data_IF_014328534045
#
_entry.id   IF_014328534045
#
_cell.length_a   1.000
_cell.length_b   1.000
_cell.length_c   1.000
_cell.angle_alpha   90.00
_cell.angle_beta   90.00
_cell.angle_gamma   90.00
#
_symmetry.space_group_name_H-M   'P 1'
#
loop_
_entity.id
_entity.type
_entity.pdbx_description
1 polymer ?
#
# COMPACT_ATOMS: atom_id res chain seq x y z
N UNK A 1 34.58 39.55 -31.39
CA UNK A 1 33.16 38.52 -31.46
C UNK A 1 32.84 38.30 -29.79
N UNK A 2 31.37 38.61 -29.40
CA UNK A 2 31.04 38.88 -28.20
C UNK A 2 30.58 37.67 -28.51
N UNK A 3 30.60 36.63 -27.25
CA UNK A 3 30.16 35.33 -26.84
C UNK A 3 28.84 35.49 -26.59
N UNK A 4 27.65 35.29 -27.27
CA UNK A 4 26.12 35.10 -26.50
C UNK A 4 26.11 33.97 -25.33
N UNK A 5 25.87 34.21 -24.20
CA UNK A 5 25.46 33.16 -23.47
C UNK A 5 24.58 32.55 -23.53
N UNK A 6 24.80 30.96 -23.09
CA UNK A 6 23.85 30.09 -23.62
C UNK A 6 22.23 30.15 -22.91
N UNK A 7 21.26 29.44 -23.85
CA UNK A 7 20.13 29.57 -23.28
C UNK A 7 20.29 28.63 -21.46
N UNK A 8 21.34 27.72 -21.53
CA UNK A 8 21.44 27.17 -20.20
C UNK A 8 21.01 27.89 -18.57
N UNK A 9 21.96 29.47 -19.13
CA UNK A 9 22.32 30.08 -17.90
C UNK A 9 20.71 31.04 -17.65
N UNK A 10 19.81 31.20 -18.58
CA UNK A 10 18.82 31.27 -18.50
C UNK A 10 17.46 31.16 -17.72
N UNK A 11 18.28 29.67 -18.05
CA UNK A 11 16.70 28.52 -17.05
C UNK A 11 17.03 28.50 -15.90
N UNK A 12 18.27 28.39 -15.66
CA UNK A 12 19.14 27.86 -14.38
C UNK A 12 18.36 29.32 -13.07
N UNK A 13 18.50 30.65 -13.87
CA UNK A 13 17.49 32.01 -12.84
C UNK A 13 16.43 31.58 -12.70
N UNK A 14 15.31 31.26 -13.70
CA UNK A 14 13.70 31.30 -13.83
C UNK A 14 13.05 30.06 -12.79
N UNK A 15 14.46 29.22 -12.50
CA UNK A 15 13.69 27.69 -11.81
C UNK A 15 13.84 28.72 -10.12
N UNK A 16 14.83 29.49 -9.88
CA UNK A 16 15.21 29.57 -8.66
C UNK A 16 14.21 30.94 -7.95
N UNK A 17 13.46 31.59 -9.08
CA UNK A 17 11.84 32.54 -8.56
C UNK A 17 10.99 31.82 -8.70
N UNK A 18 10.79 30.54 -8.98
CA UNK A 18 9.02 29.67 -8.92
C UNK A 18 9.31 28.58 -7.26
N UNK A 19 10.08 28.99 -6.10
CA UNK A 19 10.22 28.28 -4.97
C UNK A 19 9.21 29.31 -4.46
N UNK A 20 7.69 28.48 -4.44
CA UNK A 20 6.85 28.29 -3.61
C UNK A 20 7.10 29.05 -2.19
N UNK A 21 6.03 30.16 -2.31
CA UNK A 21 5.77 31.36 -1.55
C UNK A 21 5.21 30.09 0.08
N UNK A 22 6.18 30.22 1.05
CA UNK A 22 5.87 29.44 2.57
C UNK A 22 4.21 29.85 2.90
N UNK A 23 3.84 28.22 3.08
CA UNK A 23 2.46 28.21 4.18
C UNK A 23 2.57 29.20 5.25
N UNK A 24 3.34 30.11 5.19
CA UNK A 24 3.46 31.23 6.38
C UNK A 24 2.89 32.57 6.46
N UNK A 25 2.47 32.59 5.32
CA UNK A 25 1.66 34.23 4.85
C UNK A 25 0.09 33.90 4.35
N UNK A 26 -0.33 32.54 5.07
CA UNK A 26 -1.82 32.30 4.60
C UNK A 26 -2.65 32.30 5.86
N UNK A 27 -1.69 32.57 7.26
CA UNK A 27 -2.18 32.28 8.28
C UNK A 27 -2.24 33.34 9.48
N UNK A 28 -2.36 35.02 8.32
CA UNK A 28 -2.81 36.19 9.08
C UNK A 28 -4.50 36.58 8.39
N UNK A 29 -5.19 36.80 9.61
CA UNK A 29 -6.28 37.07 9.50
C UNK A 29 -7.52 35.98 9.21
N UNK A 30 -7.96 35.31 9.53
CA UNK A 30 -8.97 34.48 9.76
C UNK A 30 -9.34 34.72 11.47
N UNK A 31 -9.73 35.92 11.39
CA UNK A 31 -10.78 35.54 13.43
C UNK A 31 -12.03 34.67 13.15
N UNK A 32 -11.58 33.57 13.60
CA UNK A 32 -12.24 32.41 13.93
C UNK A 32 -13.52 33.45 15.39
N UNK A 33 -14.62 32.89 14.85
CA UNK A 33 -15.83 33.39 15.45
C UNK A 33 -15.75 33.02 17.18
N UNK A 34 -15.78 33.40 18.33
CA UNK A 34 -15.61 33.17 19.44
C UNK A 34 -16.61 31.95 19.30
N UNK A 35 -15.86 30.70 19.91
CA UNK A 35 -17.08 29.66 20.32
C UNK A 35 -17.74 29.08 21.40
N UNK A 36 -17.54 30.67 22.23
CA UNK A 36 -18.23 30.79 23.42
C UNK A 36 -19.61 31.48 23.23
N UNK A 37 -20.62 31.50 21.66
CA UNK A 37 -21.64 32.31 21.96
C UNK A 37 -22.49 31.22 20.94
N UNK A 38 -22.23 30.20 20.87
CA UNK A 38 -23.26 29.26 19.94
C UNK A 38 -24.83 28.87 20.94
N UNK A 39 -25.29 29.61 20.76
CA UNK A 39 -27.43 30.11 21.62
C UNK A 39 -27.15 28.07 20.98
N UNK A 40 -27.61 27.58 22.04
CA UNK A 40 -28.74 26.43 21.74
C UNK A 40 -29.84 26.53 20.74
N UNK A 41 -29.44 25.95 19.46
CA UNK A 41 -30.41 26.04 18.94
C UNK A 41 -31.11 24.56 18.60
N UNK A 42 -32.49 25.04 19.25
CA UNK A 42 -33.79 23.62 19.22
C UNK A 42 -33.55 22.50 18.21
N UNK A 43 -32.78 21.46 18.38
CA UNK A 43 -32.68 20.27 17.54
C UNK A 43 -34.12 19.74 17.10
N UNK A 44 -34.81 20.07 17.52
CA UNK A 44 -36.49 19.69 16.95
C UNK A 44 -37.01 20.43 15.62
N UNK A 45 -36.35 20.00 14.28
CA UNK A 45 -36.94 20.19 12.87
C UNK A 45 -35.69 20.04 12.26
N UNK A 46 -34.41 19.37 12.24
CA UNK A 46 -34.15 18.61 11.29
C UNK A 46 -34.56 17.89 10.19
N UNK A 47 -35.61 18.08 9.31
CA UNK A 47 -36.75 17.89 8.54
C UNK A 47 -35.82 16.68 7.44
N UNK A 48 -36.85 15.54 7.15
CA UNK A 48 -36.59 14.51 6.61
C UNK A 48 -36.78 14.67 5.13
N UNK A 49 -35.65 15.22 4.72
CA UNK A 49 -35.49 15.47 3.29
C UNK A 49 -34.76 14.60 2.73
N UNK A 50 -35.54 13.95 1.80
CA UNK A 50 -35.15 12.74 1.08
C UNK A 50 -34.09 13.03 0.06
N UNK A 51 -33.23 11.84 0.35
CA UNK A 51 -31.88 12.17 -0.45
C UNK A 51 -31.92 12.60 -1.71
N UNK A 52 -31.43 13.80 -1.97
CA UNK A 52 -31.11 14.87 -3.34
C UNK A 52 -31.06 13.36 -4.04
N UNK A 53 -31.66 13.02 -5.35
CA UNK A 53 -31.32 12.51 -6.14
C UNK A 53 -30.37 12.80 -7.10
N UNK A 54 -30.76 14.16 -7.55
CA UNK A 54 -29.56 15.10 -8.51
C UNK A 54 -28.71 16.27 -7.91
N UNK A 55 -27.86 16.50 -8.68
CA UNK A 55 -27.03 17.50 -8.43
C UNK A 55 -27.58 18.70 -9.88
N UNK A 56 -28.78 19.47 -9.20
CA UNK A 56 -28.89 20.31 -10.65
C UNK A 56 -28.61 21.53 -10.78
N UNK A 57 -27.31 22.08 -10.05
CA UNK A 57 -26.03 23.13 -10.14
C UNK A 57 -25.06 22.86 -11.12
N UNK A 58 -24.55 21.57 -11.48
CA UNK A 58 -23.72 21.14 -12.20
C UNK A 58 -23.53 21.77 -13.36
N UNK A 59 -24.60 21.78 -14.56
CA UNK A 59 -24.74 22.68 -15.65
C UNK A 59 -24.74 23.96 -15.58
N UNK A 60 -25.25 24.51 -14.82
CA UNK A 60 -25.00 26.11 -14.72
C UNK A 60 -24.04 26.27 -14.52
N UNK A 61 -22.54 25.65 -14.27
CA UNK A 61 -21.25 26.09 -14.52
C UNK A 61 -21.27 26.70 -15.98
N UNK A 62 -20.06 27.61 -16.38
CA UNK A 62 -19.42 27.96 -17.60
C UNK A 62 -18.49 26.71 -17.93
N UNK A 63 -18.76 26.27 -19.26
CA UNK A 63 -18.34 24.94 -19.32
C UNK A 63 -17.13 24.88 -19.72
N UNK A 64 -16.14 25.86 -19.06
CA UNK A 64 -14.53 25.81 -18.97
C UNK A 64 -14.48 25.05 -17.53
N UNK A 65 -15.39 25.69 -16.47
CA UNK A 65 -15.46 24.68 -14.96
C UNK A 65 -15.26 23.61 -15.07
N UNK A 66 -16.37 23.30 -15.80
CA UNK A 66 -17.56 22.07 -16.00
C UNK A 66 -16.04 20.87 -16.68
N UNK A 67 -15.34 21.46 -17.61
CA UNK A 67 -14.60 20.38 -18.47
C UNK A 67 -12.98 20.73 -17.51
N UNK A 68 -12.69 21.58 -16.64
CA UNK A 68 -11.68 21.14 -15.56
C UNK A 68 -12.09 20.62 -14.51
N UNK A 69 -13.18 20.21 -13.78
CA UNK A 69 -13.88 19.07 -13.31
C UNK A 69 -13.73 18.04 -13.43
N UNK A 70 -14.11 17.59 -14.77
CA UNK A 70 -14.24 16.47 -15.21
C UNK A 70 -12.33 15.70 -15.55
N UNK A 71 -11.20 17.14 -15.77
CA UNK A 71 -10.27 16.52 -15.97
C UNK A 71 -10.06 16.48 -14.87
N UNK A 72 -9.69 16.70 -13.64
CA UNK A 72 -9.50 16.60 -12.29
C UNK A 72 -10.18 15.34 -11.93
N UNK A 73 -11.63 15.23 -12.44
CA UNK A 73 -11.84 13.87 -11.68
C UNK A 73 -11.95 12.79 -12.94
N UNK A 74 -11.00 12.47 -14.04
CA UNK A 74 -10.57 11.86 -14.78
C UNK A 74 -8.93 11.23 -14.30
N UNK A 75 -8.22 12.27 -13.15
CA UNK A 75 -7.24 11.97 -12.51
C UNK A 75 -6.80 11.51 -11.07
N UNK A 76 -8.01 10.56 -10.95
CA UNK A 76 -7.87 9.88 -9.73
C UNK A 76 -7.05 8.67 -10.25
N UNK A 77 -6.28 8.38 -9.30
CA UNK A 77 -5.43 6.90 -9.73
C UNK A 77 -5.82 5.79 -8.88
N UNK A 78 -5.96 4.66 -9.67
CA UNK A 78 -6.50 3.44 -8.92
C UNK A 78 -5.80 2.36 -9.09
N UNK A 79 -6.17 1.06 -8.17
CA UNK A 79 -5.27 -0.24 -7.94
C UNK A 79 -6.36 -1.05 -8.85
N UNK A 80 -5.63 -1.34 -10.34
CA UNK A 80 -6.42 -2.47 -10.61
C UNK A 80 -5.59 -3.29 -10.19
N UNK A 81 -6.21 -4.74 -9.23
CA UNK A 81 -6.02 -5.69 -8.79
C UNK A 81 -5.59 -6.97 -9.96
N UNK A 82 -4.93 -7.75 -10.07
CA UNK A 82 -4.56 -8.91 -10.85
C UNK A 82 -5.05 -10.53 -9.79
N UNK A 83 -5.82 -11.14 -9.93
CA UNK A 83 -6.03 -12.52 -9.38
C UNK A 83 -5.30 -13.33 -10.04
N UNK A 84 -4.51 -14.34 -9.92
CA UNK A 84 -4.15 -15.80 -10.49
C UNK A 84 -4.93 -16.91 -9.54
N UNK A 85 -5.22 -17.70 -10.07
CA UNK A 85 -4.97 -19.31 -9.75
C UNK A 85 -4.66 -19.94 -10.94
N UNK A 86 -4.44 -21.26 -9.76
CA UNK A 86 -4.20 -22.49 -11.19
C UNK A 86 -5.68 -23.22 -11.36
N UNK A 87 -5.93 -23.43 -12.76
CA UNK A 87 -7.19 -24.02 -12.73
C UNK A 87 -6.96 -25.32 -12.60
N UNK A 88 -7.84 -26.13 -11.89
CA UNK A 88 -7.52 -27.60 -11.38
C UNK A 88 -7.94 -28.25 -12.79
N UNK A 89 -6.61 -29.34 -12.82
CA UNK A 89 -6.66 -29.98 -14.14
C UNK A 89 -7.88 -30.84 -14.45
N UNK A 90 -8.38 -30.61 -15.30
CA UNK A 90 -9.60 -31.63 -15.32
C UNK A 90 -9.48 -33.14 -15.59
N UNK A 91 -10.35 -33.96 -15.69
CA UNK A 91 -10.14 -35.17 -16.10
C UNK A 91 -8.85 -35.34 -17.42
N UNK A 92 -9.62 -34.98 -18.27
CA UNK A 92 -9.20 -34.75 -19.74
C UNK A 92 -7.65 -33.84 -20.04
N UNK A 93 -7.35 -32.69 -18.81
CA UNK A 93 -6.07 -32.05 -18.97
C UNK A 93 -4.77 -33.69 -18.20
N UNK A 94 -5.84 -34.12 -17.14
CA UNK A 94 -4.73 -35.22 -16.64
C UNK A 94 -4.14 -36.24 -17.54
N UNK A 95 -5.83 -36.47 -18.37
CA UNK A 95 -4.91 -37.83 -19.55
C UNK A 95 -4.14 -37.06 -20.15
N UNK A 96 -4.49 -35.91 -21.16
CA UNK A 96 -3.34 -35.16 -21.56
C UNK A 96 -2.11 -34.81 -21.69
N UNK A 97 -1.81 -35.10 -20.47
CA UNK A 97 -0.89 -34.43 -19.23
C UNK A 97 -0.92 -33.09 -19.45
N UNK A 98 -1.60 -32.19 -19.72
CA UNK A 98 -1.13 -30.96 -20.21
C UNK A 98 -0.57 -29.88 -18.89
N UNK A 99 -0.04 -29.01 -18.93
CA UNK A 99 0.44 -28.54 -17.45
C UNK A 99 -0.43 -27.50 -16.92
N UNK A 100 -0.50 -27.55 -15.52
CA UNK A 100 -1.40 -26.56 -14.88
C UNK A 100 -1.42 -25.65 -15.90
N UNK A 101 -2.36 -24.74 -16.49
CA UNK A 101 -2.55 -23.08 -16.66
C UNK A 101 -3.17 -22.47 -15.77
N UNK A 102 -2.16 -21.29 -15.53
CA UNK A 102 -1.75 -20.12 -14.59
C UNK A 102 -2.75 -19.56 -15.31
N UNK A 103 -3.89 -19.01 -15.02
CA UNK A 103 -4.89 -17.96 -15.48
C UNK A 103 -4.66 -16.51 -14.60
N UNK A 104 -4.88 -15.11 -15.33
CA UNK A 104 -4.72 -13.95 -14.40
C UNK A 104 -6.08 -13.57 -15.00
N UNK A 105 -7.11 -12.93 -14.12
CA UNK A 105 -8.19 -12.24 -14.24
C UNK A 105 -7.95 -10.83 -13.18
N UNK A 106 -9.07 -9.49 -13.50
CA UNK A 106 -8.90 -8.82 -12.59
C UNK A 106 -10.07 -9.02 -11.61
N UNK A 107 -9.92 -8.18 -10.41
CA UNK A 107 -10.46 -8.22 -9.71
C UNK A 107 -11.72 -7.66 -9.69
N UNK A 108 -12.97 -8.03 -8.50
CA UNK A 108 -14.04 -7.47 -9.16
C UNK A 108 -14.67 -5.78 -9.23
N UNK A 109 -13.35 -5.33 -8.00
CA UNK A 109 -13.63 -4.07 -7.59
C UNK A 109 -12.54 -3.09 -8.69
N UNK A 110 -11.45 -4.05 -9.29
CA UNK A 110 -10.63 -3.82 -10.44
C UNK A 110 -11.40 -3.74 -12.12
N UNK A 111 -12.45 -4.23 -12.20
CA UNK A 111 -13.66 -4.08 -13.18
C UNK A 111 -14.46 -3.14 -12.86
N UNK A 112 -14.50 -2.72 -12.07
CA UNK A 112 -15.55 -1.48 -11.81
C UNK A 112 -15.09 0.14 -12.39
N UNK A 113 -16.29 -0.19 -13.43
CA UNK A 113 -16.12 1.17 -14.48
C UNK A 113 -16.05 2.22 -13.87
N UNK A 114 -14.81 3.54 -13.75
CA UNK A 114 -14.41 4.64 -12.78
C UNK A 114 -15.97 5.53 -12.75
N UNK A 115 -16.22 6.04 -12.00
CA UNK A 115 -17.35 6.81 -11.33
C UNK A 115 -17.96 8.06 -12.32
N UNK A 116 -16.19 8.90 -13.03
CA UNK A 116 -16.88 9.44 -14.50
C UNK A 116 -17.37 8.88 -15.44
N UNK A 117 -17.08 7.96 -15.74
CA UNK A 117 -17.98 7.12 -17.18
C UNK A 117 -19.41 6.78 -16.99
N UNK A 118 -19.86 7.04 -15.56
CA UNK A 118 -21.60 7.04 -15.15
C UNK A 118 -22.07 8.12 -14.93
N UNK A 119 -22.01 9.56 -14.61
CA UNK A 119 -22.44 10.90 -14.18
C UNK A 119 -23.29 10.97 -15.22
N UNK A 120 -22.60 11.52 -16.35
CA UNK A 120 -22.81 12.56 -17.19
C UNK A 120 -22.82 11.93 -18.80
N UNK A 121 -23.35 12.04 -20.10
CA UNK A 121 -23.09 12.24 -21.14
C UNK A 121 -21.46 12.88 -21.53
N UNK A 122 -21.65 14.48 -20.93
CA UNK A 122 -20.31 15.45 -21.09
C UNK A 122 -18.96 14.58 -20.40
N UNK A 123 -19.43 13.95 -18.96
CA UNK A 123 -18.44 13.58 -18.17
C UNK A 123 -17.99 11.97 -18.35
N UNK A 124 -18.57 11.66 -19.72
CA UNK A 124 -18.18 10.41 -20.30
C UNK A 124 -17.21 10.52 -21.38
N UNK A 125 -17.85 11.67 -22.14
CA UNK A 125 -16.81 11.94 -23.29
C UNK A 125 -15.41 12.43 -22.75
N UNK A 126 -15.49 13.51 -21.95
CA UNK A 126 -14.11 13.83 -21.12
C UNK A 126 -13.50 12.74 -20.64
N UNK A 127 -13.79 12.02 -19.80
CA UNK A 127 -13.01 10.32 -19.07
C UNK A 127 -12.66 9.42 -20.01
N UNK A 128 -13.74 9.43 -21.40
CA UNK A 128 -13.09 8.26 -22.31
C UNK A 128 -11.50 8.69 -23.19
N UNK A 129 -11.27 10.25 -22.78
CA UNK A 129 -9.66 10.81 -23.54
C UNK A 129 -8.43 10.25 -22.41
N UNK A 130 -8.86 9.93 -21.24
CA UNK A 130 -7.85 9.43 -20.59
C UNK A 130 -8.41 7.98 -20.20
N UNK A 131 -9.32 6.89 -20.05
CA UNK A 131 -9.19 5.87 -20.06
C UNK A 131 -9.84 4.60 -21.06
N UNK A 132 -8.92 4.02 -21.54
CA UNK A 132 -8.79 2.71 -22.82
C UNK A 132 -9.14 1.35 -22.24
N UNK A 133 -10.41 1.05 -22.74
CA UNK A 133 -11.21 -0.13 -22.42
C UNK A 133 -10.10 -1.60 -22.83
N UNK A 134 -9.37 -1.88 -22.04
CA UNK A 134 -8.23 -2.87 -22.09
C UNK A 134 -8.42 -4.32 -21.65
N UNK A 135 -7.69 -5.35 -21.96
CA UNK A 135 -8.09 -6.87 -21.51
C UNK A 135 -6.99 -7.06 -20.51
N UNK A 136 -6.42 -6.95 -19.54
CA UNK A 136 -5.62 -7.58 -18.57
C UNK A 136 -5.56 -8.68 -18.07
N UNK A 137 -7.14 -9.54 -18.43
CA UNK A 137 -6.90 -11.12 -18.12
C UNK A 137 -5.96 -11.89 -19.08
N UNK A 138 -5.30 -12.94 -18.57
CA UNK A 138 -5.12 -14.39 -19.59
C UNK A 138 -6.27 -14.70 -20.65
N UNK A 139 -6.16 -15.38 -21.84
CA UNK A 139 -7.05 -15.56 -22.79
C UNK A 139 -7.52 -17.45 -21.95
N UNK A 140 -6.60 -18.23 -21.24
CA UNK A 140 -6.96 -19.16 -21.08
C UNK A 140 -8.51 -19.50 -20.05
N UNK A 141 -8.80 -18.46 -19.63
CA UNK A 141 -9.70 -18.00 -18.45
C UNK A 141 -10.78 -17.29 -18.55
N UNK A 142 -12.13 -17.45 -18.51
CA UNK A 142 -13.40 -17.79 -19.44
C UNK A 142 -13.04 -17.63 -21.04
N UNK A 143 -13.55 -17.88 -21.75
CA UNK A 143 -14.18 -17.63 -23.27
C UNK A 143 -14.40 -16.19 -24.10
N UNK A 144 -14.65 -15.59 -22.64
CA UNK A 144 -15.54 -14.32 -23.12
C UNK A 144 -14.11 -13.06 -22.24
N UNK A 145 -14.17 -12.28 -23.56
CA UNK A 145 -13.55 -10.67 -23.04
C UNK A 145 -14.21 -10.34 -21.64
N UNK A 146 -13.41 -10.00 -20.68
CA UNK A 146 -13.78 -9.19 -19.98
C UNK A 146 -12.80 -7.56 -19.94
N UNK A 147 -12.94 -6.96 -20.60
CA UNK A 147 -12.11 -6.02 -20.95
C UNK A 147 -12.49 -4.83 -19.37
N UNK A 148 -11.16 -4.11 -18.80
CA UNK A 148 -11.83 -2.94 -18.02
C UNK A 148 -11.57 -1.96 -18.77
N UNK A 149 -11.89 -0.39 -18.00
CA UNK A 149 -11.44 0.89 -18.02
C UNK A 149 -9.89 0.81 -17.50
N UNK A 150 -8.44 1.43 -18.13
CA UNK A 150 -7.94 1.47 -17.90
C UNK A 150 -6.91 3.09 -18.27
N UNK A 151 -6.91 3.94 -17.37
CA UNK A 151 -5.95 5.03 -17.17
C UNK A 151 -4.50 4.89 -17.60
N UNK A 152 -3.30 4.57 -18.32
CA UNK A 152 -1.88 4.26 -18.65
C UNK A 152 -1.21 5.26 -17.56
N UNK A 153 -1.80 6.61 -17.51
CA UNK A 153 -1.33 7.96 -16.66
C UNK A 153 -1.17 7.52 -15.06
N UNK A 154 -2.22 6.88 -14.73
CA UNK A 154 -2.44 7.07 -12.90
C UNK A 154 -2.75 5.76 -12.78
N UNK A 155 -3.38 4.84 -13.63
CA UNK A 155 -3.56 3.31 -12.65
C UNK A 155 -2.36 2.98 -12.43
N UNK A 156 -2.42 2.08 -11.73
CA UNK A 156 -1.54 0.69 -10.97
C UNK A 156 -1.74 -0.24 -10.99
N UNK A 157 -0.93 -1.11 -12.02
CA UNK A 157 -1.42 -2.88 -12.23
C UNK A 157 -1.09 -3.32 -10.67
N UNK A 158 -1.80 -3.97 -9.82
CA UNK A 158 -1.12 -4.68 -8.63
C UNK A 158 -1.58 -6.26 -9.06
N UNK A 159 -0.16 -6.91 -9.03
CA UNK A 159 -0.37 -8.57 -8.98
C UNK A 159 0.00 -8.84 -7.49
N UNK A 160 -1.60 -9.32 -7.38
CA UNK A 160 -1.71 -9.69 -5.85
C UNK A 160 -1.02 -11.12 -5.28
N UNK A 161 -1.50 -11.10 -4.38
CA UNK A 161 -0.61 -12.43 -3.38
C UNK A 161 -0.84 -14.01 -3.81
N UNK A 162 -1.55 -14.08 -4.89
CA UNK A 162 -1.85 -15.35 -5.66
C UNK A 162 -0.84 -15.23 -6.66
N UNK A 163 -1.11 -13.80 -7.24
CA UNK A 163 -0.08 -14.25 -8.37
C UNK A 163 1.38 -15.00 -8.83
N UNK A 164 2.03 -15.15 -9.38
CA UNK A 164 3.22 -16.11 -9.41
C UNK A 164 4.28 -15.20 -10.67
N UNK A 165 5.10 -15.84 -10.73
CA UNK A 165 6.39 -15.06 -11.77
C UNK A 165 5.69 -15.31 -13.09
N UNK A 166 5.32 -16.76 -13.58
CA UNK A 166 4.57 -17.07 -14.79
C UNK A 166 3.32 -16.00 -14.95
N UNK A 167 2.96 -15.38 -14.21
CA UNK A 167 1.49 -14.86 -14.61
C UNK A 167 1.81 -13.58 -14.40
N UNK A 168 3.09 -12.93 -13.69
CA UNK A 168 3.81 -11.90 -13.91
C UNK A 168 3.74 -11.68 -15.57
N UNK A 169 4.60 -12.38 -15.96
CA UNK A 169 5.38 -12.61 -16.91
C UNK A 169 4.48 -12.42 -18.45
N UNK A 170 3.68 -13.66 -18.44
CA UNK A 170 2.39 -13.46 -19.03
C UNK A 170 1.75 -12.34 -19.25
N UNK A 171 1.59 -11.56 -18.47
CA UNK A 171 0.73 -10.24 -18.26
C UNK A 171 1.50 -9.16 -18.89
N UNK A 172 2.94 -9.20 -18.14
CA UNK A 172 3.70 -8.28 -19.22
C UNK A 172 4.25 -8.07 -20.38
N UNK A 173 4.07 -9.72 -20.42
CA UNK A 173 4.30 -9.76 -22.60
C UNK A 173 3.44 -9.31 -23.10
N UNK A 174 2.18 -8.51 -22.90
CA UNK A 174 0.79 -8.26 -23.42
C UNK A 174 1.54 -6.69 -23.94
N UNK A 175 1.44 -5.93 -25.20
CA UNK A 175 1.44 -4.86 -26.12
C UNK A 175 0.85 -3.90 -25.41
N UNK A 176 0.53 -3.84 -23.64
CA UNK A 176 -0.22 -2.73 -23.23
C UNK A 176 1.20 -2.11 -22.25
N UNK A 177 0.86 -0.51 -22.39
CA UNK A 177 2.03 0.44 -21.32
C UNK A 177 1.37 -0.06 -20.30
N UNK A 178 2.42 -0.33 -19.24
CA UNK A 178 2.43 -0.30 -17.79
C UNK A 178 2.99 0.72 -17.27
N UNK A 179 2.89 1.50 -16.86
CA UNK A 179 3.71 2.42 -16.47
C UNK A 179 4.29 2.45 -14.53
N UNK A 180 3.02 2.10 -13.87
CA UNK A 180 2.80 1.79 -12.72
C UNK A 180 2.46 0.23 -12.52
N UNK A 181 3.46 -0.26 -11.76
CA UNK A 181 3.19 -1.94 -11.08
C UNK A 181 3.40 -1.80 -9.83
N UNK A 182 2.74 -2.90 -9.47
CA UNK A 182 2.86 -3.02 -7.92
C UNK A 182 3.09 -4.80 -7.97
N UNK A 183 3.67 -5.34 -7.21
CA UNK A 183 3.58 -6.29 -6.81
C UNK A 183 3.63 -6.97 -5.16
N UNK A 184 2.98 -7.95 -4.50
CA UNK A 184 2.95 -8.12 -3.47
C UNK A 184 4.20 -9.27 -3.21
N UNK A 185 5.15 -8.96 -1.82
CA UNK A 185 5.96 -9.82 -1.69
C UNK A 185 5.65 -11.18 -1.28
N UNK A 186 4.91 -11.36 -1.40
CA UNK A 186 4.15 -12.83 -1.26
C UNK A 186 4.50 -13.90 -2.44
N UNK A 187 4.28 -13.32 -3.49
CA UNK A 187 4.34 -13.92 -4.58
C UNK A 187 5.24 -14.82 -5.38
N UNK A 188 5.26 -15.81 -3.83
CA UNK A 188 6.47 -16.75 -4.54
C UNK A 188 7.75 -16.64 -4.14
N UNK A 189 9.30 -17.18 -4.64
CA UNK A 189 10.58 -17.09 -4.19
C UNK A 189 11.09 -15.58 -4.62
N UNK A 190 11.29 -14.65 -3.98
CA UNK A 190 11.16 -13.06 -4.12
C UNK A 190 12.29 -13.33 -5.60
N UNK A 191 13.59 -13.96 -5.96
CA UNK A 191 14.53 -13.93 -7.01
C UNK A 191 12.99 -14.13 -8.26
N UNK A 192 12.18 -15.11 -8.39
CA UNK A 192 11.40 -15.09 -9.27
C UNK A 192 10.52 -13.68 -9.99
N UNK A 193 10.21 -13.43 -8.74
CA UNK A 193 9.96 -11.61 -9.09
C UNK A 193 10.46 -10.92 -9.61
N UNK A 194 11.60 -10.81 -9.40
CA UNK A 194 12.83 -9.87 -9.79
C UNK A 194 13.27 -10.57 -11.22
N UNK A 195 13.01 -11.70 -11.41
CA UNK A 195 13.38 -12.43 -12.84
C UNK A 195 12.64 -12.25 -13.82
N UNK A 196 11.46 -12.07 -13.46
CA UNK A 196 10.18 -11.82 -14.02
C UNK A 196 9.94 -10.45 -14.81
N UNK A 197 10.67 -9.63 -13.48
CA UNK A 197 10.69 -8.11 -13.89
C UNK A 197 11.96 -7.44 -14.81
N UNK A 198 13.00 -8.31 -14.68
CA UNK A 198 13.90 -8.22 -15.35
C UNK A 198 13.69 -8.70 -16.90
N UNK A 199 13.39 -9.76 -17.07
CA UNK A 199 13.02 -10.36 -18.42
C UNK A 199 11.82 -9.66 -19.14
N UNK A 200 11.12 -8.55 -18.31
CA UNK A 200 10.19 -8.18 -19.20
C UNK A 200 10.54 -8.02 -20.58
N UNK A 201 9.63 -8.20 -21.58
CA UNK A 201 9.83 -7.47 -22.93
C UNK A 201 10.48 -5.77 -23.04
N UNK A 202 11.16 -5.58 -24.35
CA UNK A 202 11.37 -4.36 -24.46
C UNK A 202 10.74 -3.22 -24.39
N UNK A 203 9.17 -3.27 -24.69
CA UNK A 203 8.04 -2.56 -24.90
C UNK A 203 7.77 -2.54 -23.57
N UNK A 204 7.32 -2.97 -22.62
CA UNK A 204 7.46 -3.16 -21.06
C UNK A 204 7.69 -2.16 -20.47
N UNK A 205 9.26 -2.57 -20.48
CA UNK A 205 10.49 -1.79 -20.49
C UNK A 205 10.60 -0.38 -20.34
N UNK A 206 10.68 0.42 -21.98
CA UNK A 206 10.29 1.34 -21.88
C UNK A 206 9.36 1.96 -21.34
N UNK A 207 7.92 1.68 -21.22
CA UNK A 207 7.15 2.52 -20.54
C UNK A 207 7.30 2.56 -18.56
N UNK A 208 7.98 1.35 -18.29
CA UNK A 208 7.81 1.71 -16.52
C UNK A 208 8.53 2.29 -16.08
N UNK A 209 7.75 3.09 -15.26
CA UNK A 209 8.34 4.38 -14.29
C UNK A 209 8.39 3.91 -12.88
N UNK A 210 7.28 3.08 -12.38
CA UNK A 210 7.22 2.74 -11.10
C UNK A 210 6.99 1.40 -10.70
N UNK A 211 7.89 0.94 -9.92
CA UNK A 211 7.82 -0.52 -9.17
C UNK A 211 7.65 -0.85 -7.86
N UNK A 212 6.50 -0.79 -7.16
CA UNK A 212 6.21 -1.17 -5.95
C UNK A 212 6.06 -2.49 -4.98
N UNK A 213 6.91 -2.79 -3.93
CA UNK A 213 6.91 -3.92 -3.80
C UNK A 213 6.21 -3.64 -2.57
N UNK A 214 4.79 -4.42 -2.79
CA UNK A 214 3.56 -4.36 -1.53
C UNK A 214 3.88 -5.07 -0.61
N UNK A 215 4.28 -4.79 0.92
CA UNK A 215 4.68 -5.34 2.24
C UNK A 215 3.65 -5.46 2.58
N UNK A 216 3.37 -6.94 2.93
CA UNK A 216 2.01 -7.41 3.54
C UNK A 216 1.86 -6.91 4.96
N UNK A 217 0.60 -6.40 4.81
CA UNK A 217 -0.15 -6.02 6.35
C UNK A 217 -1.17 -6.81 6.85
N UNK A 218 -0.99 -7.21 8.34
CA UNK A 218 -1.93 -7.74 8.72
C UNK A 218 -3.67 -7.03 9.19
N UNK A 219 -3.43 -6.53 9.29
CA UNK A 219 -4.61 -5.19 9.11
C UNK A 219 -5.61 -5.66 7.78
N UNK A 220 -4.66 -6.20 6.49
CA UNK A 220 -5.58 -5.93 5.07
C UNK A 220 -5.17 -7.02 4.47
N UNK A 221 -4.87 -8.18 5.40
CA UNK A 221 -3.72 -9.75 4.52
C UNK A 221 -5.10 -10.29 4.16
N UNK A 222 -6.37 -10.22 4.92
CA UNK A 222 -7.50 -11.08 4.36
C UNK A 222 -8.15 -10.93 2.64
N UNK A 223 -7.81 -9.93 2.12
CA UNK A 223 -8.91 -9.62 1.13
C UNK A 223 -7.99 -9.22 -0.20
N UNK A 224 -7.84 -10.25 -0.85
CA UNK A 224 -7.76 -10.06 -2.15
C UNK A 224 -9.45 -9.55 -2.23
N UNK A 225 -9.44 -8.66 -3.69
CA UNK A 225 -10.44 -7.64 -3.96
C UNK A 225 -10.81 -6.37 -3.37
N UNK A 226 -9.66 -5.86 -3.15
CA UNK A 226 -9.82 -4.66 -2.03
C UNK A 226 -10.82 -3.83 -2.36
N UNK A 227 -11.56 -2.96 -1.19
CA UNK A 227 -12.66 -2.08 -1.64
C UNK A 227 -11.84 -0.78 -2.15
N UNK A 228 -12.90 0.06 -3.36
CA UNK A 228 -12.12 1.35 -3.88
C UNK A 228 -11.68 2.38 -2.71
N UNK A 229 -11.69 2.12 -1.79
CA UNK A 229 -11.03 3.10 -0.77
C UNK A 229 -9.46 2.66 0.28
N UNK A 230 -8.74 2.10 -0.81
CA UNK A 230 -7.25 1.43 -0.63
C UNK A 230 -6.32 2.08 -1.67
N UNK A 231 -5.13 2.63 -0.61
CA UNK A 231 -4.15 3.43 -1.68
C UNK A 231 -2.91 2.67 -1.24
N UNK A 232 -2.03 3.00 -1.48
CA UNK A 232 -0.32 2.57 -1.61
C UNK A 232 0.08 3.80 -0.55
N UNK A 233 0.48 3.23 0.71
CA UNK A 233 1.17 4.25 1.16
C UNK A 233 2.83 3.97 1.70
N UNK A 234 3.67 4.63 2.37
CA UNK A 234 4.98 4.55 2.24
C UNK A 234 4.82 3.64 3.87
N UNK A 235 5.91 2.77 3.45
CA UNK A 235 5.65 1.72 4.44
C UNK A 235 7.07 1.62 5.62
N UNK A 236 7.09 1.91 6.42
CA UNK A 236 8.43 1.16 7.45
C UNK A 236 8.46 0.01 7.70
N UNK A 237 7.47 -0.76 7.51
CA UNK A 237 7.28 -1.99 7.97
C UNK A 237 8.52 -2.96 6.56
N UNK A 238 9.27 -3.81 7.12
CA UNK A 238 9.65 -4.69 6.63
C UNK A 238 9.26 -6.56 6.30
N UNK A 239 7.72 -6.47 6.69
CA UNK A 239 6.96 -7.36 6.46
C UNK A 239 7.08 -7.75 8.42
N UNK A 240 5.87 -8.86 8.34
CA UNK A 240 5.39 -9.38 9.33
C UNK A 240 5.76 -10.36 10.08
N UNK A 241 6.25 -11.53 9.26
CA UNK A 241 7.59 -12.68 9.77
C UNK A 241 8.59 -12.83 9.44
N UNK A 242 9.39 -13.61 9.71
CA UNK A 242 11.11 -13.48 9.58
C UNK A 242 11.17 -13.85 8.13
N UNK A 243 10.04 -14.60 7.32
CA UNK A 243 10.36 -14.66 5.73
C UNK A 243 10.31 -13.58 5.30
N UNK A 244 9.15 -12.60 5.30
CA UNK A 244 9.04 -11.60 4.85
C UNK A 244 9.93 -10.63 5.07
N UNK A 245 10.61 -10.24 5.88
CA UNK A 245 11.36 -9.91 6.66
C UNK A 245 12.62 -10.16 5.42
N UNK A 246 13.35 -11.16 5.09
CA UNK A 246 14.29 -11.84 4.61
C UNK A 246 13.88 -11.34 3.13
N UNK A 247 12.66 -11.76 2.51
CA UNK A 247 11.93 -11.47 1.10
C UNK A 247 12.65 -10.12 0.82
N UNK A 248 11.88 -8.93 1.88
CA UNK A 248 12.05 -7.46 1.75
C UNK A 248 13.63 -7.02 1.87
N UNK A 249 14.51 -7.83 2.39
CA UNK A 249 15.76 -7.53 2.59
C UNK A 249 16.50 -7.86 0.99
N UNK A 250 15.68 -8.84 0.94
CA UNK A 250 16.57 -9.42 -0.04
C UNK A 250 16.27 -8.73 -1.33
N UNK A 251 14.89 -8.30 -1.64
CA UNK A 251 14.68 -7.25 -2.24
C UNK A 251 15.22 -6.24 -2.64
N UNK A 252 14.99 -5.33 -1.10
CA UNK A 252 15.74 -3.94 -1.39
C UNK A 252 17.74 -4.02 -1.50
N UNK A 253 17.86 -5.30 -1.20
CA UNK A 253 19.47 -5.38 -1.57
C UNK A 253 19.47 -5.74 -3.30
N UNK A 254 18.58 -6.12 -3.65
CA UNK A 254 18.67 -6.72 -5.37
C UNK A 254 17.81 -5.12 -5.74
N UNK A 255 17.19 -4.27 -5.35
CA UNK A 255 17.06 -2.94 -6.02
C UNK A 255 18.31 -2.19 -5.92
N UNK A 256 18.83 -2.36 -4.65
CA UNK A 256 20.54 -1.50 -4.47
C UNK A 256 21.46 -2.21 -5.48
N UNK A 257 21.90 -3.31 -5.90
CA UNK A 257 22.42 -3.95 -7.36
C UNK A 257 22.09 -3.37 -8.69
N UNK A 258 20.96 -3.64 -8.86
CA UNK A 258 20.04 -3.08 -10.25
C UNK A 258 20.40 -1.90 -10.42
N UNK A 259 20.60 -0.74 -9.18
CA UNK A 259 20.44 0.72 -8.88
C UNK A 259 22.26 0.95 -9.43
N UNK A 260 22.75 0.01 -8.10
CA UNK A 260 24.57 0.69 -8.65
C UNK A 260 25.22 0.06 -9.86
N UNK A 261 24.41 -0.43 -10.59
CA UNK A 261 25.23 -1.48 -11.65
C UNK A 261 26.11 -2.76 -11.25
N UNK A 262 26.12 -3.27 -10.12
CA UNK A 262 26.95 -3.93 -9.87
C UNK A 262 27.15 -5.82 -10.90
N UNK A 263 27.62 -6.14 -11.35
CA UNK A 263 28.05 -7.01 -11.98
C UNK A 263 27.16 -7.78 -11.24
N UNK A 264 25.91 -8.46 -12.13
CA UNK A 264 25.26 -10.00 -11.34
C UNK A 264 25.95 -10.92 -11.32
N UNK A 265 26.22 -11.92 -10.37
CA UNK A 265 26.71 -13.68 -10.17
C UNK A 265 25.86 -14.28 -11.25
N UNK A 266 26.66 -14.72 -12.07
CA UNK A 266 26.63 -15.51 -13.31
C UNK A 266 25.06 -16.31 -13.28
N UNK A 267 24.14 -16.41 -12.70
CA UNK A 267 22.66 -17.16 -12.73
C UNK A 267 21.71 -16.45 -13.00
N UNK A 268 21.80 -14.65 -12.84
CA UNK A 268 20.86 -14.13 -13.10
C UNK A 268 20.80 -13.33 -14.48
N UNK A 269 19.25 -12.80 -15.20
CA UNK A 269 19.35 -12.62 -16.51
C UNK A 269 20.30 -11.16 -16.21
N UNK A 270 21.20 -10.67 -17.14
CA UNK A 270 21.66 -9.61 -17.21
C UNK A 270 20.75 -8.24 -16.86
N UNK A 271 20.98 -7.51 -16.18
CA UNK A 271 20.34 -6.29 -15.77
C UNK A 271 20.09 -5.31 -16.79
N UNK A 272 18.89 -5.37 -17.31
CA UNK A 272 18.54 -4.74 -18.73
C UNK A 272 18.06 -3.50 -18.34
N UNK A 273 18.10 -2.77 -17.35
CA UNK A 273 17.32 -1.46 -17.39
C UNK A 273 18.87 -0.44 -17.31
N UNK A 274 18.58 0.42 -18.53
CA UNK A 274 19.50 1.75 -18.62
C UNK A 274 19.26 2.90 -17.62
N UNK A 275 20.33 3.80 -17.61
CA UNK A 275 19.98 4.54 -16.89
C UNK A 275 18.11 5.63 -16.94
N UNK A 276 18.01 5.93 -18.45
CA UNK A 276 16.85 6.43 -18.84
C UNK A 276 15.75 5.50 -18.61
N UNK A 277 16.21 4.21 -18.56
CA UNK A 277 14.83 3.03 -18.65
C UNK A 277 14.72 2.80 -17.39
N UNK A 278 15.03 3.10 -16.07
CA UNK A 278 15.27 2.60 -14.54
C UNK A 278 13.91 3.16 -13.95
N UNK A 279 13.18 2.29 -13.72
CA UNK A 279 11.82 2.47 -12.86
C UNK A 279 12.05 2.91 -11.44
N UNK A 280 11.41 4.09 -10.57
CA UNK A 280 11.65 4.47 -9.68
C UNK A 280 11.12 2.85 -8.68
N UNK A 281 12.09 2.76 -7.54
CA UNK A 281 11.50 1.55 -6.78
C UNK A 281 10.96 1.91 -5.22
N UNK A 282 9.78 1.37 -4.96
CA UNK A 282 8.80 1.71 -3.46
C UNK A 282 8.91 0.42 -3.32
N UNK A 283 8.55 1.18 -1.61
CA UNK A 283 8.25 -0.03 -0.55
C UNK A 283 7.31 0.35 0.22
N UNK A 284 5.90 0.04 -0.33
CA UNK A 284 4.46 0.85 0.04
C UNK A 284 3.66 -0.64 1.02
N UNK A 285 2.53 -0.27 2.23
CA UNK A 285 1.63 -1.24 2.42
C UNK A 285 0.60 -1.01 1.93
N UNK A 286 -0.93 -1.81 1.82
CA UNK A 286 -1.88 -1.02 1.32
C UNK A 286 -3.08 -0.75 3.10
N UNK A 287 -3.18 0.48 2.38
CA UNK A 287 -3.83 1.11 3.64
C UNK A 287 -4.87 1.43 2.96
N UNK A 288 -5.67 2.21 4.36
CA UNK A 288 -7.00 3.03 3.92
C UNK A 288 -6.97 3.77 3.39
N UNK A 289 -7.36 4.59 2.25
CA UNK A 289 -7.72 6.26 2.17
C UNK A 289 -7.95 6.80 3.02
N UNK A 290 -7.09 7.66 3.97
CA UNK A 290 -7.65 8.37 4.68
C UNK A 290 -8.76 9.87 4.59
N UNK A 291 -9.54 10.12 5.10
CA UNK A 291 -9.82 11.16 5.33
C UNK A 291 -8.96 12.60 4.85
N UNK A 292 -9.75 13.52 4.25
CA UNK A 292 -8.91 14.85 3.94
C UNK A 292 -8.24 15.47 5.49
N UNK A 293 -6.83 15.93 5.58
CA UNK A 293 -6.10 16.37 7.03
C UNK A 293 -6.55 15.26 7.92
N UNK A 294 -6.39 13.93 7.74
CA UNK A 294 -6.28 12.45 8.44
C UNK A 294 -5.37 11.62 7.98
N UNK A 295 -4.41 10.60 8.27
CA UNK A 295 -3.13 10.06 7.45
C UNK A 295 -3.48 8.58 8.51
N UNK A 296 -2.89 7.72 8.15
CA UNK A 296 -3.01 6.34 8.33
C UNK A 296 -1.20 5.56 8.71
N UNK A 297 -1.22 5.20 9.82
CA UNK A 297 0.33 4.64 10.15
C UNK A 297 0.37 3.37 10.60
N UNK A 298 1.11 2.67 10.52
CA UNK A 298 0.94 0.99 11.03
C UNK A 298 2.66 1.04 12.32
N UNK A 299 2.66 0.48 13.15
CA UNK A 299 3.43 -0.07 14.00
C UNK A 299 3.07 -1.34 14.17
N UNK A 300 4.67 -2.10 14.33
CA UNK A 300 4.96 -3.66 14.33
C UNK A 300 5.68 -3.82 15.73
N UNK A 301 4.48 -4.30 16.86
CA UNK A 301 4.95 -4.53 18.04
C UNK A 301 5.16 -6.41 18.56
N UNK A 302 6.15 -6.79 19.24
CA UNK A 302 7.07 -7.92 18.80
C UNK A 302 6.41 -9.15 20.43
N UNK A 303 5.14 -7.87 21.60
CA UNK A 303 4.76 -8.44 22.66
C UNK A 303 3.61 -8.74 22.54
N UNK A 304 3.46 -9.79 22.90
CA UNK A 304 1.66 -9.80 22.45
C UNK A 304 1.08 -9.71 23.72
N UNK A 305 1.83 -9.45 25.05
CA UNK A 305 0.97 -9.32 26.43
C UNK A 305 0.69 -7.66 26.66
N UNK A 306 0.88 -6.67 25.66
CA UNK A 306 0.64 -5.47 25.26
C UNK A 306 -0.81 -5.53 25.01
N UNK A 307 -1.43 -5.89 24.07
CA UNK A 307 -2.77 -6.36 23.64
C UNK A 307 -3.47 -7.93 24.36
N UNK A 308 -3.05 -8.20 25.26
CA UNK A 308 -3.75 -9.12 25.96
C UNK A 308 -5.71 -8.93 26.15
N UNK A 309 -6.46 -9.69 25.90
CA UNK A 309 -7.98 -9.05 26.02
C UNK A 309 -8.58 -8.04 26.80
N UNK A 310 -7.62 -8.38 28.12
CA UNK A 310 -8.11 -7.33 29.30
C UNK A 310 -7.35 -5.43 29.27
N UNK A 311 -6.08 -6.00 28.34
CA UNK A 311 -5.24 -4.77 28.02
C UNK A 311 -5.90 -3.77 27.21
N UNK A 312 -7.44 -3.61 26.55
CA UNK A 312 -8.07 -2.86 25.94
C UNK A 312 -8.27 -1.47 26.45
N UNK A 313 -7.78 -1.38 27.85
CA UNK A 313 -7.97 -0.47 28.49
C UNK A 313 -6.84 0.68 28.26
N UNK A 314 -5.80 0.19 27.86
CA UNK A 314 -4.53 0.45 27.75
C UNK A 314 -4.86 1.25 26.16
N UNK A 315 -5.36 0.48 25.50
CA UNK A 315 -5.71 1.14 24.07
C UNK A 315 -6.48 2.30 23.90
N UNK A 316 -7.96 2.05 24.62
CA UNK A 316 -8.50 2.99 24.52
C UNK A 316 -8.57 4.56 25.00
N UNK A 317 -7.20 4.23 26.53
CA UNK A 317 -7.24 5.18 27.49
C UNK A 317 -6.25 5.71 26.25
N UNK A 318 -4.92 5.41 25.28
CA UNK A 318 -4.11 5.98 24.28
C UNK A 318 -5.27 6.96 23.52
N UNK A 319 -6.15 6.22 22.74
CA UNK A 319 -7.46 6.86 21.78
C UNK A 319 -7.89 7.73 22.49
N UNK A 320 -8.24 7.85 24.00
CA UNK A 320 -8.87 8.94 24.12
C UNK A 320 -8.45 10.34 24.64
N UNK A 321 -6.72 9.80 24.80
CA UNK A 321 -5.83 10.73 24.92
C UNK A 321 -5.17 11.49 23.97
N UNK A 322 -5.84 11.03 22.57
CA UNK A 322 -4.94 11.11 21.37
C UNK A 322 -5.47 11.90 20.41
N UNK A 323 -7.45 10.99 20.86
CA UNK A 323 -7.86 10.76 19.79
C UNK A 323 -7.33 10.23 18.40
N UNK A 324 -6.62 9.94 18.73
CA UNK A 324 -6.07 8.61 17.77
C UNK A 324 -6.90 7.45 17.57
N UNK A 325 -7.42 7.03 16.16
CA UNK A 325 -8.07 5.43 16.46
C UNK A 325 -6.83 4.46 16.23
N UNK A 326 -7.20 3.14 17.14
CA UNK A 326 -6.39 2.53 16.78
C UNK A 326 -7.01 0.89 16.48
N UNK A 327 -6.21 0.66 15.71
CA UNK A 327 -6.87 -0.43 14.79
C UNK A 327 -6.03 -1.98 14.74
N UNK A 328 -6.45 -3.18 15.41
CA UNK A 328 -5.73 -4.21 15.63
C UNK A 328 -5.81 -5.52 14.47
N UNK A 329 -4.61 -5.81 13.81
CA UNK A 329 -5.13 -7.31 13.05
C UNK A 329 -6.26 -8.08 13.95
N UNK A 330 -7.16 -8.67 13.10
CA UNK A 330 -8.25 -9.63 13.43
C UNK A 330 -7.56 -10.70 14.66
N UNK A 331 -7.93 -11.23 15.76
CA UNK A 331 -7.08 -12.47 16.92
C UNK A 331 -7.35 -13.89 15.75
N UNK A 332 -7.85 -14.00 14.85
CA UNK A 332 -8.04 -15.14 14.19
C UNK A 332 -6.53 -15.84 14.11
N UNK A 333 -5.20 -15.55 14.97
CA UNK A 333 -3.99 -15.98 14.42
C UNK A 333 -3.43 -17.25 15.01
N UNK A 334 -4.59 -17.95 15.35
CA UNK A 334 -4.76 -19.25 15.30
C UNK A 334 -4.49 -20.22 14.35
N UNK A 335 -4.78 -19.39 13.04
CA UNK A 335 -5.05 -20.26 11.86
C UNK A 335 -3.25 -20.18 11.46
N UNK A 336 -2.88 -19.00 12.02
CA UNK A 336 -1.21 -18.59 11.07
C UNK A 336 -0.19 -18.83 12.25
N UNK A 337 -0.50 -18.81 14.22
CA UNK A 337 1.11 -19.02 14.73
C UNK A 337 1.32 -20.82 14.77
N UNK A 338 0.61 -21.26 14.16
CA UNK A 338 0.79 -23.05 14.02
C UNK A 338 1.66 -23.32 12.56
N UNK A 339 1.92 -21.95 11.53
CA UNK A 339 2.50 -21.83 10.45
C UNK A 339 3.79 -20.93 10.07
N UNK A 340 4.06 -20.38 11.27
CA UNK A 340 4.74 -18.59 11.13
C UNK A 340 6.14 -18.37 12.33
N UNK A 341 5.88 -18.81 13.29
CA UNK A 341 6.11 -18.37 14.53
C UNK A 341 6.24 -17.31 15.01
N UNK A 342 7.12 -16.59 15.75
CA UNK A 342 7.21 -15.55 16.93
C UNK A 342 6.90 -13.97 15.80
N UNK A 343 5.43 -13.94 15.35
CA UNK A 343 5.34 -12.81 14.71
C UNK A 343 4.70 -11.52 15.25
N UNK A 344 5.30 -10.24 14.63
CA UNK A 344 5.06 -9.24 15.67
C UNK A 344 3.82 -8.46 15.12
N UNK A 345 3.02 -8.12 16.03
CA UNK A 345 1.39 -7.79 16.35
C UNK A 345 1.28 -6.43 15.46
N UNK A 346 1.05 -6.38 14.03
CA UNK A 346 0.83 -5.24 13.78
C UNK A 346 -0.62 -4.39 14.27
N UNK A 347 -0.35 -3.05 14.34
CA UNK A 347 -1.12 -1.90 14.77
C UNK A 347 -1.40 -0.95 13.73
N UNK A 348 -2.34 -0.58 13.58
CA UNK A 348 -3.01 0.58 12.47
C UNK A 348 -3.31 1.31 13.28
N UNK A 349 -2.95 3.10 12.94
CA UNK A 349 -3.32 3.87 13.87
C UNK A 349 -3.96 5.29 12.17
N UNK A 350 -5.41 5.54 12.90
CA UNK A 350 -5.77 6.74 12.18
C UNK A 350 -6.28 7.91 13.38
N UNK A 351 -5.85 8.56 12.39
CA UNK A 351 -6.16 10.03 12.96
C UNK A 351 -5.88 11.05 12.19
N UNK A 352 -5.46 12.25 12.36
CA UNK A 352 -4.84 13.11 12.06
C UNK A 352 -3.47 13.01 12.51
N UNK A 353 -2.52 13.96 11.63
CA UNK A 353 -0.67 13.63 11.90
C UNK A 353 -0.39 13.84 13.24
N UNK A 354 -0.73 14.81 14.07
CA UNK A 354 0.14 14.71 15.35
C UNK A 354 -0.49 13.51 16.14
N UNK A 355 -2.01 13.78 16.21
CA UNK A 355 -2.76 12.18 17.19
C UNK A 355 -1.90 10.73 16.74
N UNK A 356 -2.08 10.63 15.32
CA UNK A 356 -1.13 9.23 15.23
C UNK A 356 0.55 9.14 15.65
N UNK A 357 1.66 10.12 15.32
CA UNK A 357 2.28 10.36 16.00
C UNK A 357 2.40 10.20 17.71
N UNK A 358 1.52 10.92 18.33
CA UNK A 358 1.45 10.76 20.01
C UNK A 358 1.40 9.61 20.10
N UNK A 359 0.30 8.92 19.48
CA UNK A 359 0.06 7.62 19.61
C UNK A 359 0.58 6.65 19.70
N UNK A 360 1.16 6.45 18.59
CA UNK A 360 2.42 5.71 18.19
C UNK A 360 3.88 5.89 18.96
N UNK A 361 3.72 6.63 19.78
CA UNK A 361 4.90 7.56 20.41
C UNK A 361 4.52 6.59 21.80
N UNK A 362 2.86 6.80 22.34
CA UNK A 362 2.89 6.53 23.41
C UNK A 362 2.70 4.93 23.68
N UNK A 363 2.53 4.22 22.74
CA UNK A 363 2.49 2.53 22.84
C UNK A 363 3.54 2.20 22.21
N UNK A 364 4.63 2.80 21.82
CA UNK A 364 6.34 2.72 21.98
C UNK A 364 6.96 2.32 23.03
N UNK A 365 6.72 3.44 24.15
CA UNK A 365 6.92 3.72 25.53
C UNK A 365 6.34 2.92 26.38
N UNK A 366 4.86 2.44 26.13
CA UNK A 366 4.59 1.19 26.98
C UNK A 366 5.18 -0.16 26.52
N UNK A 367 5.11 -0.28 24.96
CA UNK A 367 6.32 -1.64 24.95
C UNK A 367 7.71 -1.47 25.73
N UNK A 368 8.37 -0.73 25.20
CA UNK A 368 9.99 -0.38 26.18
C UNK A 368 9.69 -0.99 27.55
N UNK A 369 8.87 -0.11 28.00
CA UNK A 369 8.84 0.19 29.62
C UNK A 369 8.45 -1.74 29.84
N UNK A 370 7.31 -2.39 28.99
CA UNK A 370 7.28 -3.43 29.20
C UNK A 370 8.35 -4.82 29.35
N UNK A 371 8.74 -4.68 28.04
CA UNK A 371 9.99 -5.23 27.51
C UNK A 371 11.63 -5.22 28.90
N UNK A 372 11.45 -4.25 29.51
CA UNK A 372 12.25 -3.53 30.41
C UNK A 372 11.84 -4.36 31.86
N UNK A 373 10.85 -4.58 32.33
CA UNK A 373 10.29 -5.33 33.09
C UNK A 373 10.73 -6.62 32.84
N UNK A 374 10.09 -7.05 32.03
CA UNK A 374 10.29 -8.85 31.98
C UNK A 374 11.70 -8.96 31.81
N UNK A 375 13.08 -8.07 31.47
CA UNK A 375 14.49 -8.37 31.54
C UNK A 375 14.46 -8.52 32.68
N UNK A 376 13.88 -7.45 33.86
CA UNK A 376 14.11 -7.34 35.26
C UNK A 376 13.92 -8.75 35.68
N UNK A 377 12.29 -9.24 35.28
CA UNK A 377 11.79 -10.56 36.18
C UNK A 377 12.44 -11.82 35.55
N UNK A 378 12.91 -11.75 34.48
CA UNK A 378 13.92 -12.77 33.83
C UNK A 378 15.16 -13.15 34.33
N UNK A 379 15.60 -11.63 34.96
CA UNK A 379 16.80 -11.77 35.65
C UNK A 379 17.12 -12.26 37.23
N UNK A 380 15.66 -11.87 37.39
CA UNK A 380 15.55 -11.89 38.99
C UNK A 380 14.89 -13.57 38.66
N UNK A 381 14.30 -14.38 37.63
CA UNK A 381 14.01 -15.88 37.94
C UNK A 381 15.05 -16.64 37.68
N UNK A 382 15.99 -16.03 36.83
CA UNK A 382 17.61 -17.10 36.90
C UNK A 382 18.63 -17.01 38.04
N UNK A 383 18.53 -15.53 38.94
CA UNK A 383 19.11 -15.44 40.09
C UNK A 383 18.85 -16.35 41.04
N UNK A 384 17.16 -16.52 41.08
CA UNK A 384 16.57 -17.50 42.32
C UNK A 384 16.99 -18.79 41.95
N UNK A 385 16.94 -19.17 40.63
CA UNK A 385 17.20 -20.21 39.89
C UNK A 385 18.52 -20.91 40.34
N UNK A 386 19.71 -19.93 40.24
CA UNK A 386 21.29 -20.00 40.65
C UNK A 386 21.06 -20.33 42.04
N UNK A 387 20.44 -19.62 43.21
CA UNK A 387 20.70 -19.39 44.16
C UNK A 387 20.10 -20.87 44.51
N UNK A 388 19.03 -21.62 44.21
CA UNK A 388 18.87 -22.94 43.99
C UNK A 388 19.72 -23.80 43.77
N UNK A 389 20.39 -23.94 43.02
CA UNK A 389 21.17 -24.76 42.46
C UNK A 389 22.89 -25.01 43.55
N UNK A 390 23.09 -23.33 44.14
CA UNK A 390 23.82 -23.80 45.21
C UNK A 390 23.38 -23.83 46.12
N UNK A 391 22.07 -23.81 46.87
CA UNK A 391 21.62 -24.28 48.15
C UNK A 391 21.72 -26.01 47.82
N UNK A 392 21.04 -26.67 46.75
CA UNK A 392 21.14 -27.90 47.04
C UNK A 392 22.76 -29.23 46.51
N UNK A 393 23.85 -27.94 46.00
CA UNK A 393 25.01 -28.79 45.86
C UNK A 393 25.75 -28.81 47.06
N UNK A 394 25.17 -27.74 48.04
CA UNK A 394 25.82 -27.86 49.77
C UNK A 394 25.87 -29.52 50.48
N UNK A 395 24.33 -29.63 50.27
CA UNK A 395 24.22 -30.72 50.81
C UNK A 395 24.64 -31.96 50.55
N UNK A 396 25.14 -32.63 49.30
CA UNK A 396 26.01 -33.62 48.86
C UNK A 396 27.43 -33.80 49.51
N UNK A 397 27.85 -33.04 50.47
CA UNK A 397 29.20 -33.31 50.87
C UNK A 397 29.47 -33.41 52.36
N UNK A 398 28.77 -34.67 52.87
CA UNK A 398 28.59 -35.26 54.09
C UNK A 398 28.35 -36.45 53.94
#
# INVERSE_FOLDING_TARGET
MEGNPTIADELGQAVSELTFNSESDLKKNVEYPDESQVKSVDHEAVNSQEPLTEFQKFPDLPIELRLRIWDYASEQPRIIELQSGTRTLNHADEINRLPPQSWVKVSVHGRQTPAILHVSREAREEGLKHYTLTNLESRDYPAVERPCYYNSRLDTIYFGPLCNAASIQQTLNKKIAMPRIAVDVRVGTSYRVMAALQLMHSHVRGSLEEIVFVVPSFIWLKECNFPPNVCFASTKSTGFDPRHRRVCRYLRKRVQQVVARESEPFYLAKNNWSEELMPAFEFKCLTPIPDPGKVYNNLIIHEEELLNQDDWCVVREIEWKTGCMIKRAPHDVNAYEESWGDAGYELGFYGTFAAVEEAMRLVKEIADERERLEAIERKEREEREREALRGASGTYWW
#
